data_IF_416796659742
#
_entry.id   IF_416796659742
#
_cell.length_a   1.000
_cell.length_b   1.000
_cell.length_c   1.000
_cell.angle_alpha   90.00
_cell.angle_beta   90.00
_cell.angle_gamma   90.00
#
_symmetry.space_group_name_H-M   'P 1'
#
loop_
_entity.id
_entity.type
_entity.pdbx_description
1 polymer ?
#
# COMPACT_ATOMS: atom_id res chain seq x y z
N UNK A 1 7.39 -6.88 -9.18
CA UNK A 1 6.87 -5.64 -9.95
C UNK A 1 5.77 -4.95 -9.68
N UNK A 2 5.31 -4.25 -9.25
CA UNK A 2 4.42 -3.53 -8.79
C UNK A 2 3.29 -3.19 -9.97
N UNK A 3 1.88 -3.96 -9.78
CA UNK A 3 0.85 -4.16 -11.07
C UNK A 3 0.06 -2.84 -10.73
N UNK A 4 0.13 -1.38 -10.19
CA UNK A 4 -0.36 -0.47 -10.51
C UNK A 4 -0.44 0.62 -10.91
N UNK A 5 1.29 -0.19 -11.56
CA UNK A 5 2.05 1.03 -13.25
C UNK A 5 0.83 1.39 -13.89
N UNK A 6 -0.39 0.79 -14.49
CA UNK A 6 -1.09 0.60 -15.63
C UNK A 6 -2.22 2.04 -14.68
N UNK A 7 -2.96 1.84 -14.08
CA UNK A 7 -3.88 2.53 -13.68
C UNK A 7 -3.39 4.11 -13.25
N UNK A 8 -2.55 4.43 -12.30
CA UNK A 8 -1.26 5.75 -12.40
C UNK A 8 -0.86 6.21 -13.82
N UNK A 9 -0.46 5.12 -14.65
CA UNK A 9 0.03 5.88 -16.10
C UNK A 9 -1.26 6.50 -16.55
N UNK A 10 -2.29 6.22 -16.52
CA UNK A 10 -3.52 6.94 -17.01
C UNK A 10 -4.23 8.16 -16.51
N UNK A 11 -3.38 8.59 -14.91
CA UNK A 11 -4.38 9.18 -14.29
C UNK A 11 -2.86 10.47 -14.15
N UNK A 12 -1.70 10.16 -14.44
CA UNK A 12 -0.63 11.02 -14.44
C UNK A 12 0.17 10.88 -15.52
N UNK A 13 0.00 10.93 -16.53
CA UNK A 13 0.05 12.07 -17.79
C UNK A 13 0.98 10.79 -18.69
N UNK A 14 0.12 11.66 -19.79
CA UNK A 14 1.11 12.01 -21.34
C UNK A 14 0.74 12.89 -22.25
N UNK A 15 1.49 14.01 -21.38
CA UNK A 15 1.54 15.66 -22.34
C UNK A 15 2.95 15.84 -23.35
N UNK A 16 2.66 14.82 -24.78
CA UNK A 16 3.84 15.10 -25.41
C UNK A 16 3.63 16.80 -25.99
N UNK A 17 4.87 17.24 -25.50
CA UNK A 17 5.58 18.13 -26.08
C UNK A 17 7.05 18.58 -25.87
N UNK A 18 7.24 18.26 -27.17
CA UNK A 18 8.90 18.07 -27.48
C UNK A 18 9.61 20.01 -27.92
N UNK A 19 10.57 20.33 -27.30
CA UNK A 19 11.79 21.52 -28.01
C UNK A 19 12.79 21.22 -27.37
N UNK A 20 13.99 21.40 -27.80
CA UNK A 20 15.09 21.57 -27.30
C UNK A 20 15.85 21.41 -26.29
N UNK A 21 17.57 20.89 -26.53
CA UNK A 21 18.56 20.06 -25.17
C UNK A 21 19.00 21.68 -25.05
N UNK A 22 19.40 22.16 -23.83
CA UNK A 22 19.97 22.71 -22.72
C UNK A 22 21.08 21.02 -22.21
N UNK A 23 21.81 20.91 -21.80
CA UNK A 23 22.25 19.99 -21.07
C UNK A 23 21.69 19.90 -19.50
N UNK A 24 20.87 18.78 -19.80
CA UNK A 24 20.09 18.37 -18.58
C UNK A 24 21.11 18.58 -17.28
N UNK A 25 20.41 19.25 -15.99
CA UNK A 25 20.99 19.00 -14.77
C UNK A 25 20.77 17.63 -14.27
N UNK A 26 21.69 16.78 -13.99
CA UNK A 26 21.68 15.17 -13.22
C UNK A 26 20.32 15.11 -13.13
N UNK A 27 19.36 14.00 -13.89
CA UNK A 27 18.31 13.79 -13.68
C UNK A 27 18.48 13.01 -12.36
N UNK A 28 18.02 13.54 -11.30
CA UNK A 28 17.38 12.99 -9.49
C UNK A 28 16.58 12.10 -9.91
N UNK A 29 16.73 10.92 -10.02
CA UNK A 29 15.88 9.67 -10.17
C UNK A 29 14.89 10.06 -8.78
N UNK A 30 14.30 10.84 -8.44
CA UNK A 30 13.19 10.77 -7.55
C UNK A 30 12.75 9.66 -7.12
N UNK A 31 12.30 9.02 -7.95
CA UNK A 31 11.73 7.26 -7.93
C UNK A 31 12.45 6.07 -7.42
N UNK A 32 13.50 6.54 -7.63
CA UNK A 32 14.58 5.59 -7.38
C UNK A 32 14.93 5.91 -5.83
N UNK A 33 15.03 7.38 -5.72
CA UNK A 33 15.46 7.35 -3.74
C UNK A 33 14.11 7.02 -3.29
N UNK A 34 13.21 7.50 -3.76
CA UNK A 34 11.75 7.42 -3.05
C UNK A 34 11.46 5.82 -2.34
N UNK A 35 12.21 5.09 -3.83
CA UNK A 35 11.51 3.76 -3.26
C UNK A 35 12.92 3.05 -2.11
N UNK A 36 14.24 3.55 -2.06
CA UNK A 36 15.36 3.53 -1.47
C UNK A 36 15.10 3.73 -0.42
N UNK A 37 14.41 4.73 0.67
CA UNK A 37 13.79 5.31 1.53
C UNK A 37 12.64 4.38 2.15
N UNK A 38 11.74 4.30 1.17
CA UNK A 38 10.70 2.73 1.25
C UNK A 38 11.21 1.58 1.65
N UNK A 39 12.27 1.33 1.04
CA UNK A 39 12.72 -0.29 1.54
C UNK A 39 13.62 -0.03 2.75
N UNK A 40 14.26 1.18 3.24
CA UNK A 40 14.99 1.56 4.68
C UNK A 40 13.74 1.28 5.46
N UNK A 41 12.41 1.87 5.37
CA UNK A 41 11.44 2.14 6.64
C UNK A 41 10.61 0.59 6.31
N UNK A 42 10.77 -0.49 5.45
CA UNK A 42 10.57 -2.03 5.46
C UNK A 42 11.12 -2.61 6.23
N UNK A 43 12.75 -2.13 6.07
CA UNK A 43 13.62 -3.05 6.74
C UNK A 43 13.62 -2.96 8.28
N UNK A 44 13.89 -1.71 8.55
CA UNK A 44 13.63 -1.19 10.07
C UNK A 44 12.48 -1.62 10.51
N UNK A 45 10.92 -1.07 10.06
CA UNK A 45 10.12 -2.04 10.90
C UNK A 45 9.69 -3.41 10.69
N UNK A 46 10.16 -3.91 10.20
CA UNK A 46 10.28 -5.51 10.12
C UNK A 46 11.36 -6.23 11.39
N UNK A 47 12.50 -5.40 11.21
CA UNK A 47 13.33 -6.01 11.99
C UNK A 47 13.06 -5.31 13.51
N UNK A 48 12.44 -4.72 13.77
CA UNK A 48 11.68 -4.49 15.49
C UNK A 48 10.08 -4.98 15.25
N UNK A 49 9.48 -5.79 14.30
CA UNK A 49 7.87 -6.17 14.53
C UNK A 49 8.32 -8.17 14.59
N UNK A 50 9.14 -8.28 13.49
CA UNK A 50 9.66 -9.59 13.46
C UNK A 50 8.95 -10.83 14.23
N UNK A 51 9.51 -10.41 15.07
CA UNK A 51 9.21 -11.46 16.65
C UNK A 51 7.95 -11.42 17.32
N UNK A 52 7.32 -10.15 17.06
CA UNK A 52 6.21 -9.94 18.02
C UNK A 52 4.85 -10.30 16.81
N UNK A 53 5.03 -10.06 15.48
CA UNK A 53 4.39 -10.59 14.65
C UNK A 53 4.42 -11.91 14.10
N UNK A 54 5.54 -12.93 14.83
CA UNK A 54 5.33 -14.35 14.34
C UNK A 54 5.18 -14.68 16.01
N UNK A 55 5.26 -13.67 16.90
CA UNK A 55 4.78 -14.42 18.31
C UNK A 55 2.89 -14.66 18.04
N UNK A 56 2.36 -13.35 17.94
CA UNK A 56 1.21 -13.09 17.47
C UNK A 56 0.27 -14.19 16.50
N UNK A 57 0.85 -14.35 15.43
CA UNK A 57 0.53 -15.59 14.23
C UNK A 57 0.50 -16.65 14.82
N UNK A 58 1.52 -17.24 15.47
CA UNK A 58 1.67 -18.35 16.27
C UNK A 58 0.14 -18.43 17.65
N UNK A 59 0.43 -17.34 18.15
CA UNK A 59 -1.35 -17.69 19.11
C UNK A 59 -2.03 -17.68 18.52
N UNK A 60 -2.83 -16.64 17.05
CA UNK A 60 -4.07 -16.58 17.07
C UNK A 60 -4.08 -17.27 15.40
N UNK A 61 -3.25 -17.86 15.21
CA UNK A 61 -3.05 -19.02 13.61
C UNK A 61 -2.73 -17.70 12.53
N UNK A 62 -3.71 -16.38 12.76
CA UNK A 62 -3.08 -15.40 11.89
C UNK A 62 -3.94 -14.02 12.12
N UNK A 63 -3.39 -12.86 11.52
CA UNK A 63 -3.23 -11.99 12.03
C UNK A 63 -4.22 -11.10 10.84
N UNK A 64 -5.68 -10.72 10.59
CA UNK A 64 -6.64 -10.30 9.95
C UNK A 64 -6.45 -8.88 10.35
N UNK A 65 -6.94 -8.11 8.78
CA UNK A 65 -6.83 -6.63 8.93
C UNK A 65 -7.83 -6.13 7.53
N UNK A 66 -8.19 -4.99 7.52
CA UNK A 66 -8.61 -3.91 6.35
C UNK A 66 -7.96 -2.96 6.27
N UNK A 67 -8.23 -2.50 4.75
CA UNK A 67 -7.54 -1.08 4.88
C UNK A 67 -8.70 -0.39 3.47
N UNK A 68 -8.20 1.11 3.85
CA UNK A 68 -9.13 2.11 3.06
C UNK A 68 -8.28 2.59 3.02
N UNK A 69 -8.00 3.47 1.19
CA UNK A 69 -6.77 4.46 0.84
C UNK A 69 -7.64 5.49 0.19
N UNK A 70 -7.09 6.65 -0.73
CA UNK A 70 -7.08 7.48 -1.54
C UNK A 70 -6.97 8.89 -1.22
N UNK A 71 -7.79 9.67 -1.45
CA UNK A 71 -7.57 10.59 -1.30
C UNK A 71 -6.34 11.49 -0.38
N UNK A 72 -6.16 11.89 0.93
CA UNK A 72 -5.18 12.34 1.15
C UNK A 72 -4.71 11.38 1.79
N UNK A 73 -5.27 9.92 2.67
CA UNK A 73 -4.26 9.26 3.18
C UNK A 73 -4.49 7.80 3.04
N UNK A 74 -3.91 6.56 3.73
CA UNK A 74 -4.45 5.21 3.80
C UNK A 74 -4.48 4.84 5.51
N UNK A 75 -5.43 3.89 5.77
CA UNK A 75 -5.61 3.41 7.21
C UNK A 75 -5.31 1.90 7.00
N UNK A 76 -4.90 1.30 8.04
CA UNK A 76 -4.82 -0.37 8.09
C UNK A 76 -5.41 -0.74 9.31
N UNK A 77 -6.46 -1.20 9.43
CA UNK A 77 -7.14 -1.62 10.60
C UNK A 77 -6.82 -2.99 10.92
N UNK A 78 -6.37 -3.43 11.58
CA UNK A 78 -6.31 -5.05 12.61
C UNK A 78 -7.28 -4.86 13.28
N UNK A 79 -8.08 -6.21 13.02
CA UNK A 79 -9.71 -6.76 13.61
C UNK A 79 -9.02 -6.90 15.47
N UNK A 80 -8.08 -7.36 15.58
CA UNK A 80 -7.81 -7.80 16.93
C UNK A 80 -6.57 -6.94 17.24
N UNK A 81 -6.47 -5.43 17.31
CA UNK A 81 -6.34 -4.31 17.79
C UNK A 81 -6.41 -3.99 19.70
N UNK A 82 -5.28 -4.27 19.78
CA UNK A 82 -5.51 -3.76 21.74
C UNK A 82 -5.00 -2.19 22.07
N UNK A 83 -5.19 -1.67 22.80
CA UNK A 83 -4.59 -0.54 23.52
C UNK A 83 -3.39 -1.34 24.31
N UNK A 84 -3.19 -2.18 24.35
CA UNK A 84 -1.88 -2.78 25.52
C UNK A 84 -0.67 -2.87 24.48
N UNK A 85 -1.40 -2.73 23.32
CA UNK A 85 -0.12 -3.44 21.68
C UNK A 85 -0.01 -2.27 20.51
N UNK A 86 -0.76 -1.11 20.68
CA UNK A 86 -1.30 0.31 19.97
C UNK A 86 -0.19 0.27 19.04
N UNK A 87 1.01 0.52 20.06
CA UNK A 87 2.76 0.85 19.75
C UNK A 87 2.93 0.14 18.48
N UNK A 88 2.87 -1.14 18.20
CA UNK A 88 3.07 -2.45 17.77
C UNK A 88 2.27 -2.09 16.37
N UNK A 89 0.45 -2.08 16.92
CA UNK A 89 -0.27 -2.09 15.44
C UNK A 89 0.07 -0.77 14.50
N UNK A 90 0.61 0.25 15.58
CA UNK A 90 0.50 1.57 14.47
C UNK A 90 1.93 1.11 13.13
N UNK A 91 3.04 0.67 13.81
CA UNK A 91 4.03 0.45 13.58
C UNK A 91 4.21 -0.51 12.10
N UNK A 92 2.71 -1.66 12.56
CA UNK A 92 2.28 -2.74 11.53
C UNK A 92 1.47 -2.40 10.21
N UNK A 93 0.56 -1.30 10.85
CA UNK A 93 -0.06 -0.39 9.84
C UNK A 93 0.98 0.14 8.72
N UNK A 94 1.92 0.76 8.95
CA UNK A 94 2.64 1.73 8.26
C UNK A 94 3.71 0.45 7.53
N UNK A 95 4.15 -0.40 8.19
CA UNK A 95 4.75 -1.55 7.31
C UNK A 95 3.61 -2.10 6.46
N UNK A 96 2.50 -2.34 6.49
CA UNK A 96 1.50 -3.08 5.45
C UNK A 96 1.39 -2.34 4.54
N UNK A 97 1.21 -1.17 4.63
CA UNK A 97 0.93 0.36 3.67
C UNK A 97 2.25 0.18 2.77
N UNK A 98 3.55 0.50 3.29
CA UNK A 98 4.42 0.25 2.40
C UNK A 98 4.62 -1.37 2.01
N UNK A 99 4.43 -2.29 2.77
CA UNK A 99 4.68 -3.56 2.04
C UNK A 99 4.16 -3.94 0.70
N UNK A 100 2.66 -3.27 0.99
CA UNK A 100 1.76 -4.03 0.30
C UNK A 100 2.09 -2.63 -0.85
N UNK A 101 2.49 -1.59 -1.33
CA UNK A 101 2.16 -0.70 -1.95
C UNK A 101 0.99 -0.02 -2.20
N UNK A 102 0.63 0.25 -0.71
CA UNK A 102 -0.93 0.67 -1.01
C UNK A 102 -0.47 2.22 -0.95
N UNK A 103 -1.49 2.62 -2.01
CA UNK A 103 -1.32 4.10 -2.25
C UNK A 103 -1.63 4.98 -1.23
N UNK A 104 -1.19 5.84 -0.78
CA UNK A 104 -1.84 6.83 0.93
C UNK A 104 -2.25 8.24 0.01
N UNK A 105 -2.43 8.46 -1.14
CA UNK A 105 -2.82 9.64 -1.87
C UNK A 105 -3.10 9.57 -2.87
N UNK A 106 -4.32 10.20 -3.43
CA UNK A 106 -4.81 10.76 -5.35
C UNK A 106 -6.05 10.23 -5.23
N UNK A 107 -6.76 10.90 -6.46
CA UNK A 107 -8.11 11.19 -6.86
C UNK A 107 -8.64 9.37 -7.44
N UNK A 108 -8.90 8.57 -6.13
CA UNK A 108 -9.18 7.29 -6.25
C UNK A 108 -9.95 6.96 -4.74
N UNK A 109 -10.31 5.82 -4.86
CA UNK A 109 -11.04 5.26 -3.06
C UNK A 109 -10.48 3.49 -3.73
N UNK A 110 -10.01 3.18 -2.48
CA UNK A 110 -9.18 1.70 -2.74
C UNK A 110 -9.41 1.05 -1.15
N UNK A 111 -9.91 -0.01 -1.65
CA UNK A 111 -10.10 -0.97 -0.36
C UNK A 111 -10.20 -2.75 -0.67
N UNK A 112 -9.62 -2.52 0.86
CA UNK A 112 -8.85 -3.91 0.42
C UNK A 112 -8.88 -4.73 2.56
N UNK A 113 -8.31 -5.83 1.93
CA UNK A 113 -8.30 -6.71 3.05
C UNK A 113 -7.02 -7.68 3.06
N UNK A 114 -6.55 -8.17 4.30
CA UNK A 114 -5.28 -9.33 4.19
C UNK A 114 -5.70 -10.01 5.43
N UNK A 115 -4.59 -10.79 5.42
CA UNK A 115 -4.25 -11.86 6.35
C UNK A 115 -3.17 -12.10 6.81
N UNK A 116 -2.61 -12.51 7.49
CA UNK A 116 -1.16 -12.30 7.63
C UNK A 116 -0.56 -14.21 8.55
N UNK A 117 -0.26 -14.82 8.06
CA UNK A 117 -0.37 -16.21 8.16
C UNK A 117 0.95 -16.68 8.26
N UNK A 118 1.48 -18.06 9.00
CA UNK A 118 2.74 -18.56 8.70
C UNK A 118 2.39 -19.92 7.81
N UNK A 119 3.60 -19.89 7.09
CA UNK A 119 3.47 -20.74 5.28
C UNK A 119 4.97 -21.56 5.31
N UNK A 120 5.03 -22.47 5.50
CA UNK A 120 6.06 -23.41 4.99
C UNK A 120 7.79 -22.17 5.60
N UNK A 121 7.84 -22.14 6.94
CA UNK A 121 8.62 -21.12 7.64
C UNK A 121 9.06 -19.97 7.74
N UNK A 122 7.65 -19.34 6.78
CA UNK A 122 7.47 -17.77 6.19
C UNK A 122 6.33 -17.26 6.41
N UNK A 123 6.20 -16.39 7.23
CA UNK A 123 5.55 -15.39 7.64
C UNK A 123 4.97 -14.84 5.74
N UNK A 124 3.63 -14.58 5.78
CA UNK A 124 2.77 -15.18 4.42
C UNK A 124 2.24 -13.84 4.48
N UNK A 125 1.66 -12.70 3.79
CA UNK A 125 0.18 -12.07 3.85
C UNK A 125 0.00 -12.55 2.34
N UNK A 126 -1.80 -12.80 2.65
CA UNK A 126 -2.62 -13.25 1.22
C UNK A 126 -4.06 -11.71 1.72
N UNK A 127 -3.78 -11.35 0.45
CA UNK A 127 -4.43 -9.90 0.06
C UNK A 127 -5.50 -9.58 -0.79
N UNK A 128 -6.34 -9.09 -0.73
CA UNK A 128 -7.58 -8.95 -1.98
C UNK A 128 -8.21 -7.13 -1.72
N UNK A 129 -7.63 -6.65 -2.91
CA UNK A 129 -8.65 -5.18 -3.01
C UNK A 129 -9.87 -5.08 -4.23
N UNK A 130 -10.35 -3.78 -3.38
CA UNK A 130 -11.01 -3.45 -5.30
C UNK A 130 -10.45 -2.16 -5.50
N UNK A 131 -10.56 -1.48 -6.26
CA UNK A 131 -10.21 0.06 -6.97
C UNK A 131 -10.79 1.21 -7.66
N UNK A 132 -11.22 2.31 -7.75
CA UNK A 132 -12.06 3.07 -8.31
C UNK A 132 -11.41 4.06 -8.73
N UNK A 133 -11.31 5.00 -9.73
CA UNK A 133 -10.54 6.29 -9.96
C UNK A 133 -12.61 7.08 -9.77
N UNK A 134 -11.59 8.42 -8.91
CA UNK A 134 -13.02 9.60 -9.17
C UNK A 134 -12.24 9.75 -10.39
N UNK A 135 -13.58 10.16 -11.27
CA UNK A 135 -13.36 10.71 -12.89
C UNK A 135 -13.86 12.08 -12.80
N UNK A 136 -14.74 12.44 -12.20
CA UNK A 136 -15.20 13.76 -12.08
C UNK A 136 -16.38 14.18 -10.76
N UNK A 137 -16.91 15.25 -10.22
CA UNK A 137 -17.39 15.83 -9.56
C UNK A 137 -18.57 16.32 -10.08
N UNK A 138 -19.90 15.73 -10.02
CA UNK A 138 -21.13 16.37 -10.45
C UNK A 138 -21.62 17.48 -9.60
N UNK A 139 -21.63 18.90 -10.07
CA UNK A 139 -21.74 19.91 -9.05
C UNK A 139 -23.33 20.24 -9.00
N UNK A 140 -24.09 19.25 -10.17
CA UNK A 140 -25.90 19.38 -9.98
C UNK A 140 -26.27 18.67 -8.80
N UNK A 141 -25.81 17.27 -8.47
CA UNK A 141 -26.22 16.39 -7.58
C UNK A 141 -25.30 16.26 -6.04
N UNK A 142 -24.48 17.15 -6.15
CA UNK A 142 -23.18 17.10 -5.37
C UNK A 142 -22.88 15.32 -5.28
N UNK A 143 -22.44 14.82 -5.81
CA UNK A 143 -22.03 13.34 -6.08
C UNK A 143 -20.72 13.27 -6.55
N UNK A 144 -19.83 12.39 -6.46
CA UNK A 144 -18.82 11.89 -6.90
C UNK A 144 -19.41 11.00 -7.85
N UNK A 145 -18.46 11.29 -9.44
CA UNK A 145 -18.62 9.95 -10.57
C UNK A 145 -17.18 9.02 -10.38
N UNK A 146 -17.56 7.84 -10.35
CA UNK A 146 -16.46 7.18 -10.30
C UNK A 146 -15.96 6.51 -11.45
N UNK A 147 -14.98 5.79 -11.76
CA UNK A 147 -14.66 4.46 -12.60
C UNK A 147 -15.33 3.31 -12.02
N UNK A 148 -15.53 2.34 -13.61
CA UNK A 148 -15.51 0.97 -13.28
C UNK A 148 -14.64 0.68 -12.15
N UNK A 149 -15.04 -1.01 -11.19
CA UNK A 149 -14.09 -1.29 -10.02
C UNK A 149 -13.04 -2.33 -10.79
N UNK A 150 -12.11 -2.40 -10.24
CA UNK A 150 -10.76 -3.05 -10.48
C UNK A 150 -10.61 -3.97 -9.56
N UNK A 151 -9.79 -4.95 -9.71
CA UNK A 151 -9.85 -6.15 -8.01
C UNK A 151 -8.48 -6.88 -8.41
N UNK A 152 -7.53 -6.61 -7.23
CA UNK A 152 -6.14 -7.19 -7.07
C UNK A 152 -6.47 -8.05 -6.03
N UNK A 153 -5.72 -9.16 -6.07
CA UNK A 153 -5.15 -10.04 -5.27
C UNK A 153 -4.06 -10.68 -5.37
N UNK A 154 -3.60 -11.32 -4.07
CA UNK A 154 -2.20 -11.63 -4.17
C UNK A 154 -2.06 -12.08 -2.99
N UNK A 155 -0.10 -12.92 -2.87
CA UNK A 155 0.44 -13.09 -1.33
C UNK A 155 1.70 -12.45 -1.91
N UNK A 156 2.30 -12.04 -0.68
CA UNK A 156 3.43 -11.73 -0.19
C UNK A 156 4.20 -12.07 1.01
N UNK A 157 5.60 -12.78 0.96
CA UNK A 157 6.41 -12.60 1.88
C UNK A 157 6.81 -11.88 2.89
N UNK A 158 5.91 -11.67 3.87
CA UNK A 158 6.66 -10.59 4.56
C UNK A 158 8.11 -10.68 5.66
N UNK A 159 8.59 -11.54 5.66
CA UNK A 159 10.33 -12.30 6.10
C UNK A 159 10.07 -13.83 6.13
N UNK A 160 11.27 -14.28 6.28
CA UNK A 160 11.08 -15.72 7.02
C UNK A 160 11.08 -15.83 8.56
N UNK A 161 11.17 -17.00 8.68
CA UNK A 161 11.07 -17.57 10.47
C UNK A 161 12.75 -17.77 10.99
#
# INVERSE_FOLDING_TARGET
>A
MGLFRNLFKTLFGTSNNTKKETPAPPVIDYMAAWEKERQERITAAEHKLKDWISAQVKEKENLSFTWESGNDEAFVTFKDASTEEEDNFFELEQYMIDKLDIPDAGEFEMNGKGNISIENNRVVVKYSSTIKALLDFNEETEEEIYSEEEQDSGEKTLFEL
#
